data_IF_613039428188
#
_entry.id   IF_613039428188
#
_cell.length_a   1.000
_cell.length_b   1.000
_cell.length_c   1.000
_cell.angle_alpha   90.00
_cell.angle_beta   90.00
_cell.angle_gamma   90.00
#
_symmetry.space_group_name_H-M   'P 1'
#
loop_
_entity.id
_entity.type
_entity.pdbx_description
1 polymer ?
#
# COMPACT_ATOMS: atom_id res chain seq x y z
N UNK A 1 8.23 -20.71 8.64
CA UNK A 1 7.26 -20.88 7.46
C UNK A 1 7.51 -20.03 6.56
N UNK A 2 7.90 -20.38 5.20
CA UNK A 2 7.96 -19.83 3.94
C UNK A 2 7.15 -19.17 3.10
N UNK A 3 7.31 -18.17 3.04
CA UNK A 3 5.48 -17.78 2.47
C UNK A 3 5.28 -18.38 1.05
N UNK A 4 5.78 -18.89 0.70
CA UNK A 4 5.37 -19.93 -0.41
C UNK A 4 4.05 -21.07 -0.08
N UNK A 5 5.11 -20.88 0.99
CA UNK A 5 3.97 -22.58 1.54
C UNK A 5 2.53 -21.76 1.77
N UNK A 6 2.70 -21.20 1.90
CA UNK A 6 0.99 -20.42 2.93
C UNK A 6 0.05 -19.79 1.84
N UNK A 7 1.11 -19.99 0.26
CA UNK A 7 0.40 -19.25 -0.89
C UNK A 7 -0.32 -20.70 -1.65
N UNK A 8 0.62 -22.11 -0.93
CA UNK A 8 0.34 -23.25 -1.91
C UNK A 8 -0.48 -24.10 -0.87
N UNK A 9 -0.54 -24.10 0.58
CA UNK A 9 -1.02 -24.49 1.62
C UNK A 9 -2.44 -24.19 1.58
N UNK A 10 -2.11 -23.09 1.90
CA UNK A 10 -4.09 -22.21 1.97
C UNK A 10 -5.15 -23.09 0.74
N UNK A 11 -5.11 -22.61 -0.31
CA UNK A 11 -5.56 -23.39 -1.17
C UNK A 11 -6.08 -24.63 -1.26
N UNK A 12 -4.89 -25.68 -1.17
CA UNK A 12 -4.99 -27.34 -0.62
C UNK A 12 -6.28 -27.36 0.72
N UNK A 13 -5.87 -26.55 1.60
CA UNK A 13 -6.45 -26.85 2.55
C UNK A 13 -7.70 -26.43 2.29
N UNK A 14 -8.17 -25.49 2.00
CA UNK A 14 -9.66 -24.61 1.48
C UNK A 14 -10.26 -25.66 0.39
N UNK A 15 -9.63 -26.71 -0.42
CA UNK A 15 -10.09 -27.29 -1.20
C UNK A 15 -10.81 -28.80 -0.52
N UNK A 16 -10.25 -29.07 0.74
CA UNK A 16 -10.56 -30.01 1.32
C UNK A 16 -11.56 -29.37 2.64
N UNK A 17 -13.07 -30.39 1.83
CA UNK A 17 -14.25 -29.38 2.28
C UNK A 17 -14.57 -29.45 3.87
N UNK A 18 -13.78 -28.86 4.32
CA UNK A 18 -14.33 -28.35 5.50
C UNK A 18 -14.54 -26.51 5.93
N UNK A 19 -15.53 -26.35 5.67
CA UNK A 19 -15.61 -24.90 5.67
C UNK A 19 -15.38 -23.83 7.05
N UNK A 20 -14.88 -24.37 7.86
CA UNK A 20 -14.09 -23.58 9.05
C UNK A 20 -13.03 -23.53 8.59
N UNK A 21 -12.17 -24.30 8.05
CA UNK A 21 -10.75 -23.85 8.10
C UNK A 21 -10.23 -23.14 7.20
N UNK A 22 -11.30 -21.88 6.52
CA UNK A 22 -11.17 -21.53 5.33
C UNK A 22 -11.21 -19.76 6.39
N UNK A 23 -12.36 -19.74 7.26
CA UNK A 23 -12.09 -18.65 8.54
C UNK A 23 -10.96 -18.94 9.19
N UNK A 24 -10.11 -20.20 9.39
CA UNK A 24 -8.90 -20.43 9.94
C UNK A 24 -7.87 -19.81 9.41
N UNK A 25 -7.25 -19.86 8.02
CA UNK A 25 -6.67 -19.26 7.34
C UNK A 25 -6.49 -17.32 6.94
N UNK A 26 -7.73 -16.91 6.80
CA UNK A 26 -7.64 -15.25 6.77
C UNK A 26 -7.69 -15.10 8.38
N UNK A 27 -7.55 -15.00 9.17
CA UNK A 27 -7.36 -15.02 10.52
C UNK A 27 -5.86 -15.29 11.23
N UNK A 28 -4.96 -16.19 10.73
CA UNK A 28 -3.38 -16.53 10.90
C UNK A 28 -2.93 -14.88 10.50
N UNK A 29 -2.95 -14.08 9.77
CA UNK A 29 -2.04 -12.95 10.24
C UNK A 29 -3.13 -12.00 11.32
N UNK A 30 -4.10 -11.98 10.78
CA UNK A 30 -4.58 -11.34 12.69
C UNK A 30 -4.31 -11.82 14.11
N UNK A 31 -3.98 -13.10 14.40
CA UNK A 31 -3.28 -13.81 14.87
C UNK A 31 -1.86 -13.78 15.39
N UNK A 32 -0.95 -13.25 14.56
CA UNK A 32 0.48 -13.27 14.19
C UNK A 32 0.44 -11.83 14.53
N UNK A 33 -0.50 -10.97 13.64
CA UNK A 33 -0.63 -9.40 14.69
C UNK A 33 -1.05 -9.49 15.92
N UNK A 34 -1.95 -9.88 16.66
CA UNK A 34 -2.56 -10.07 18.25
C UNK A 34 -1.07 -10.29 19.21
N UNK A 35 -0.17 -10.79 18.78
CA UNK A 35 1.06 -11.58 19.22
C UNK A 35 2.13 -10.02 19.35
N UNK A 36 1.89 -9.30 18.23
CA UNK A 36 2.98 -7.80 18.59
C UNK A 36 2.21 -6.43 18.72
N UNK A 37 0.55 -6.75 18.81
CA UNK A 37 -0.36 -5.68 19.04
C UNK A 37 0.69 -4.32 20.12
N UNK A 38 1.18 -5.17 21.66
CA UNK A 38 1.48 -4.12 22.91
C UNK A 38 2.89 -3.23 22.22
N UNK A 39 3.30 -4.13 21.10
CA UNK A 39 4.89 -3.76 20.79
C UNK A 39 4.73 -2.86 19.35
N UNK A 40 3.87 -2.60 18.32
CA UNK A 40 3.85 -1.15 17.75
C UNK A 40 2.55 -0.56 17.87
N UNK A 41 3.01 0.73 17.20
CA UNK A 41 1.68 1.58 16.68
C UNK A 41 0.87 1.03 15.84
N UNK A 42 2.14 0.89 14.70
CA UNK A 42 1.84 1.02 13.29
C UNK A 42 2.72 -0.19 12.37
N UNK A 43 1.77 -1.07 11.29
CA UNK A 43 2.64 -1.97 11.07
C UNK A 43 2.18 -1.94 9.72
N UNK A 44 3.56 -2.15 8.76
CA UNK A 44 3.52 -1.64 7.67
C UNK A 44 3.41 -3.44 6.80
N UNK A 45 2.67 -3.61 5.97
CA UNK A 45 2.61 -4.87 5.05
C UNK A 45 2.58 -4.53 3.84
N UNK A 46 4.14 -4.68 2.99
CA UNK A 46 4.22 -5.05 1.82
C UNK A 46 3.27 -6.11 1.36
N UNK A 47 3.16 -6.04 -0.05
CA UNK A 47 2.69 -6.94 -0.42
C UNK A 47 2.70 -7.33 -2.26
N UNK A 48 3.04 -8.68 -2.53
CA UNK A 48 3.36 -8.66 -4.31
C UNK A 48 1.83 -8.33 -4.74
N UNK A 49 2.38 -8.09 -5.84
CA UNK A 49 1.27 -7.55 -7.04
C UNK A 49 -0.05 -8.23 -7.43
N UNK A 50 0.15 -9.52 -7.16
CA UNK A 50 -0.78 -10.95 -7.33
C UNK A 50 -1.81 -10.29 -6.31
N UNK A 51 -3.13 -10.91 -6.15
CA UNK A 51 -3.74 -11.21 -5.70
C UNK A 51 -4.09 -12.39 -4.66
N UNK A 52 -3.03 -13.09 -4.52
CA UNK A 52 -3.25 -14.03 -4.37
C UNK A 52 -3.49 -14.25 -2.53
N UNK A 53 -3.69 -15.70 -1.97
CA UNK A 53 -3.91 -15.43 -0.62
C UNK A 53 -2.92 -14.63 0.30
N UNK A 54 -2.01 -14.18 0.45
CA UNK A 54 -1.64 -13.54 1.11
C UNK A 54 -1.53 -12.20 1.35
N UNK A 55 -1.69 -11.57 0.06
CA UNK A 55 -2.48 -10.24 -0.06
C UNK A 55 -3.73 -10.27 0.51
N UNK A 56 -4.85 -11.34 0.57
CA UNK A 56 -6.25 -10.91 0.98
C UNK A 56 -6.05 -11.25 1.78
N UNK A 57 -5.35 -11.72 2.53
CA UNK A 57 -5.47 -12.34 4.10
C UNK A 57 -4.27 -10.61 4.67
N UNK A 58 -3.69 -10.03 3.87
CA UNK A 58 -3.02 -8.61 4.53
C UNK A 58 -4.54 -7.54 4.15
N UNK A 59 -4.98 -7.87 3.06
CA UNK A 59 -6.39 -6.75 2.75
C UNK A 59 -7.27 -7.03 3.52
N UNK A 60 -7.84 -8.21 4.72
CA UNK A 60 -8.61 -8.63 5.53
C UNK A 60 -8.26 -7.99 6.84
N UNK A 61 -6.84 -8.28 6.81
CA UNK A 61 -6.17 -7.95 8.29
C UNK A 61 -5.92 -6.41 8.30
N UNK A 62 -6.01 -5.24 7.51
CA UNK A 62 -5.23 -3.78 7.32
C UNK A 62 -6.76 -2.77 7.63
N UNK A 63 -6.62 -2.23 8.74
CA UNK A 63 -6.79 -0.87 8.84
C UNK A 63 -6.86 0.07 7.83
N UNK A 64 -5.87 0.47 7.03
CA UNK A 64 -6.07 1.09 6.32
C UNK A 64 -5.41 0.50 5.05
N UNK A 65 -5.34 1.15 3.79
CA UNK A 65 -4.82 0.79 2.55
C UNK A 65 -4.25 1.92 1.49
N UNK A 66 -2.80 1.88 1.70
CA UNK A 66 -2.27 2.95 0.42
C UNK A 66 -1.82 2.29 -0.74
N UNK A 67 -2.27 2.76 -2.08
CA UNK A 67 -2.25 2.14 -3.08
C UNK A 67 -1.36 3.20 -3.71
N UNK A 68 -0.02 2.92 -4.27
CA UNK A 68 1.18 3.74 -4.81
C UNK A 68 0.81 3.79 -6.44
N UNK A 69 0.91 4.57 -7.14
CA UNK A 69 0.20 4.83 -8.52
C UNK A 69 1.44 5.71 -9.60
N UNK A 70 1.86 5.51 -10.48
CA UNK A 70 2.92 6.54 -11.19
C UNK A 70 1.85 6.99 -12.51
N UNK A 71 1.81 8.16 -12.20
CA UNK A 71 1.16 8.77 -13.26
C UNK A 71 1.13 8.78 -14.63
N UNK A 72 1.14 7.73 -15.15
CA UNK A 72 0.76 6.70 -16.33
C UNK A 72 -0.29 6.20 -17.08
N UNK A 73 -0.99 6.02 -18.27
CA UNK A 73 -2.21 6.14 -18.50
C UNK A 73 -2.41 4.09 -18.39
N UNK A 74 -1.33 3.35 -18.73
CA UNK A 74 -1.06 2.13 -18.00
C UNK A 74 -1.24 1.89 -17.33
N UNK A 75 -0.52 2.47 -16.18
CA UNK A 75 -0.84 2.65 -14.79
C UNK A 75 -1.64 2.47 -14.13
N UNK A 76 -2.91 3.10 -14.04
CA UNK A 76 -3.73 3.83 -13.90
C UNK A 76 -4.83 2.84 -14.51
N UNK A 77 -5.01 2.47 -15.47
CA UNK A 77 -5.90 1.14 -16.23
C UNK A 77 -5.78 0.30 -15.32
N UNK A 78 -4.58 -0.23 -15.14
CA UNK A 78 -4.21 -1.69 -14.37
C UNK A 78 -4.50 -1.68 -13.00
N UNK A 79 -4.60 -0.48 -12.15
CA UNK A 79 -5.23 0.18 -10.99
C UNK A 79 -6.34 -0.19 -11.22
N UNK A 80 -6.75 0.38 -12.13
CA UNK A 80 -9.16 0.34 -11.92
C UNK A 80 -8.55 -1.22 -12.00
N UNK A 81 -8.58 -2.24 -13.02
CA UNK A 81 -8.78 -3.51 -13.20
C UNK A 81 -8.38 -4.64 -11.42
N UNK A 82 -7.25 -4.10 -11.09
CA UNK A 82 -6.62 -4.18 -9.59
C UNK A 82 -8.00 -3.90 -9.26
N UNK A 83 -8.43 -2.88 -8.92
CA UNK A 83 -9.75 -2.34 -7.73
C UNK A 83 -11.23 -3.37 -8.05
N UNK A 84 -11.22 -3.22 -9.40
CA UNK A 84 -12.28 -4.26 -9.81
C UNK A 84 -12.55 -5.45 -9.04
N UNK A 85 -11.37 -6.08 -9.33
CA UNK A 85 -10.91 -7.60 -8.86
C UNK A 85 -10.80 -8.00 -7.44
N UNK A 86 -10.17 -6.96 -6.76
CA UNK A 86 -10.23 -6.40 -5.47
C UNK A 86 -11.32 -6.43 -4.69
N UNK A 87 -12.58 -5.58 -5.52
CA UNK A 87 -14.12 -5.25 -5.14
C UNK A 87 -14.70 -6.57 -5.24
N UNK A 88 -15.00 -7.78 -6.35
CA UNK A 88 -15.04 -8.57 -6.45
C UNK A 88 -15.17 -9.41 -5.18
N UNK A 89 -13.33 -9.44 -4.90
CA UNK A 89 -12.55 -10.77 -4.05
C UNK A 89 -13.68 -10.30 -2.55
N UNK A 90 -13.39 -9.20 -1.79
CA UNK A 90 -13.80 -8.65 -0.79
C UNK A 90 -15.47 -8.33 -0.61
N UNK A 91 -16.01 -8.50 -1.94
CA UNK A 91 -17.41 -8.88 -1.77
C UNK A 91 -18.09 -10.08 -1.43
N UNK A 92 -17.03 -11.10 -1.86
CA UNK A 92 -16.80 -12.64 -1.84
C UNK A 92 -17.00 -13.33 -0.11
N UNK A 93 -15.97 -12.41 0.26
CA UNK A 93 -15.20 -12.84 1.45
C UNK A 93 -15.95 -11.58 2.57
N UNK A 94 -16.84 -10.78 2.56
CA UNK A 94 -17.76 -10.39 3.09
C UNK A 94 -19.14 -10.84 3.64
N UNK A 95 -19.34 -12.16 2.00
CA UNK A 95 -20.72 -12.46 2.46
C UNK A 95 -20.42 -14.07 2.94
N UNK A 96 -19.01 -14.30 3.28
CA UNK A 96 -18.21 -15.51 4.06
C UNK A 96 -18.19 -15.50 5.73
N UNK A 97 -18.94 -13.85 5.72
CA UNK A 97 -18.66 -13.67 7.11
C UNK A 97 -16.92 -12.73 7.56
N UNK A 98 -15.92 -12.28 6.57
CA UNK A 98 -15.31 -11.58 7.18
C UNK A 98 -15.47 -10.26 7.46
N UNK A 99 -14.98 -9.86 8.57
CA UNK A 99 -14.91 -8.90 9.08
C UNK A 99 -13.89 -7.81 8.63
N UNK A 100 -13.93 -7.21 7.13
CA UNK A 100 -13.18 -6.08 6.56
C UNK A 100 -13.77 -4.82 7.23
N UNK A 101 -12.94 -4.09 7.89
CA UNK A 101 -12.68 -2.83 8.40
C UNK A 101 -12.04 -2.41 8.37
N UNK A 102 -11.70 -1.35 6.89
CA UNK A 102 -10.89 -0.36 6.32
C UNK A 102 -11.76 0.82 6.97
N UNK A 103 -10.58 1.66 7.54
CA UNK A 103 -11.19 3.29 8.26
C UNK A 103 -10.47 4.24 6.75
N UNK A 104 -9.71 3.93 6.22
CA UNK A 104 -9.10 4.74 4.94
C UNK A 104 -9.05 3.64 3.57
N UNK A 105 -9.01 4.39 2.64
CA UNK A 105 -8.27 4.03 1.49
C UNK A 105 -7.62 5.34 0.66
N UNK A 106 -6.34 5.17 0.42
CA UNK A 106 -5.86 6.44 -0.26
C UNK A 106 -4.98 5.87 -1.47
N UNK A 107 -4.69 7.07 -2.56
CA UNK A 107 -3.89 7.11 -3.85
C UNK A 107 -2.49 7.80 -3.41
N UNK A 108 -1.03 7.20 -3.57
CA UNK A 108 -0.48 7.94 -3.27
C UNK A 108 0.29 7.80 -4.87
N UNK A 109 0.41 9.08 -5.51
CA UNK A 109 0.87 9.43 -6.97
C UNK A 109 2.57 9.20 -6.69
N UNK A 110 2.68 8.26 -7.20
CA UNK A 110 4.59 7.97 -7.31
C UNK A 110 5.66 8.50 -8.30
N UNK A 111 6.78 8.88 -8.27
CA UNK A 111 7.84 9.04 -8.80
C UNK A 111 7.02 10.51 -10.35
N UNK A 112 6.43 11.11 -9.35
CA UNK A 112 6.23 12.35 -10.28
C UNK A 112 7.47 13.13 -10.82
N UNK A 113 7.16 14.07 -11.60
CA UNK A 113 8.07 15.09 -12.69
C UNK A 113 7.09 15.87 -12.74
N UNK A 114 6.66 17.13 -11.91
CA UNK A 114 5.92 18.09 -12.11
C UNK A 114 6.38 19.23 -13.45
N UNK A 115 7.67 18.86 -14.16
CA UNK A 115 7.68 19.59 -15.23
C UNK A 115 6.84 19.00 -16.88
N UNK A 116 6.86 17.68 -16.61
CA UNK A 116 6.06 17.13 -16.94
C UNK A 116 4.67 16.89 -17.24
N UNK A 117 4.46 17.55 -18.32
CA UNK A 117 2.73 18.21 -18.94
C UNK A 117 1.89 16.56 -19.09
N UNK A 118 2.59 15.65 -19.45
CA UNK A 118 1.60 14.69 -19.67
C UNK A 118 1.27 13.99 -18.00
N UNK A 119 2.11 13.84 -17.37
CA UNK A 119 2.05 13.81 -15.73
C UNK A 119 1.09 14.07 -15.20
N UNK A 120 1.04 15.44 -15.52
CA UNK A 120 0.34 16.63 -14.62
C UNK A 120 -1.42 16.34 -14.75
N UNK A 121 -1.58 16.35 -16.39
CA UNK A 121 -2.54 15.99 -16.84
C UNK A 121 -3.22 14.39 -16.09
N UNK A 122 -2.26 13.95 -15.75
CA UNK A 122 -2.66 12.49 -15.41
C UNK A 122 -3.13 12.39 -14.01
N UNK A 123 -2.62 13.11 -13.08
CA UNK A 123 -2.24 13.26 -12.10
C UNK A 123 -3.83 14.16 -11.66
N UNK A 124 -4.08 15.31 -12.66
CA UNK A 124 -5.39 15.90 -12.53
C UNK A 124 -6.61 14.86 -13.04
N UNK A 125 -6.47 14.15 -13.71
CA UNK A 125 -7.08 12.96 -13.84
C UNK A 125 -7.69 12.15 -13.70
N UNK A 126 -6.44 11.86 -12.71
CA UNK A 126 -6.91 11.30 -10.82
C UNK A 126 -7.66 11.51 -9.90
N UNK A 127 -7.11 12.81 -9.88
CA UNK A 127 -7.62 13.71 -8.59
C UNK A 127 -9.73 13.48 -9.41
N UNK A 128 -9.72 13.92 -10.90
CA UNK A 128 -11.22 13.82 -11.06
C UNK A 128 -11.85 12.81 -10.65
N UNK A 129 -11.46 11.32 -11.03
CA UNK A 129 -11.63 9.88 -10.86
C UNK A 129 -11.92 9.90 -9.70
N UNK A 130 -10.83 9.99 -8.44
CA UNK A 130 -10.45 9.73 -7.47
C UNK A 130 -10.70 10.24 -6.12
N UNK A 131 -11.10 11.48 -6.48
CA UNK A 131 -11.32 12.80 -6.01
C UNK A 131 -10.44 12.71 -4.51
N UNK A 132 -11.03 13.24 -3.10
CA UNK A 132 -10.76 12.70 -1.87
C UNK A 132 -9.80 11.47 -1.91
N UNK A 133 -9.51 10.84 -2.50
CA UNK A 133 -9.28 9.20 -1.96
C UNK A 133 -7.54 9.73 -2.84
N UNK A 134 -7.12 10.65 -3.62
CA UNK A 134 -6.02 10.87 -3.71
C UNK A 134 -4.97 12.14 -2.84
N UNK A 135 -3.84 11.15 -2.34
CA UNK A 135 -3.54 12.29 -1.67
C UNK A 135 -3.35 13.60 -2.34
N UNK A 136 -3.29 14.59 -1.62
CA UNK A 136 -2.54 16.20 -1.85
C UNK A 136 -1.28 16.12 -2.20
N UNK A 137 -0.59 15.48 -1.41
CA UNK A 137 0.96 15.39 -1.70
C UNK A 137 2.26 14.00 -2.88
N UNK A 138 2.68 14.36 -3.69
CA UNK A 138 3.00 13.49 -4.37
C UNK A 138 4.42 12.90 -4.64
N UNK A 139 4.85 11.91 -3.92
CA UNK A 139 6.32 11.23 -4.21
C UNK A 139 7.28 11.85 -5.43
N UNK A 140 7.88 12.66 -5.77
CA UNK A 140 8.71 13.10 -6.68
C UNK A 140 9.42 11.89 -6.83
N UNK A 141 9.71 12.03 -8.37
CA UNK A 141 10.96 11.45 -9.08
C UNK A 141 12.14 11.75 -8.75
N UNK A 142 13.13 11.45 -8.08
CA UNK A 142 14.41 11.84 -7.57
C UNK A 142 16.06 11.09 -7.71
N UNK A 143 16.98 11.19 -8.52
CA UNK A 143 18.11 10.31 -8.48
C UNK A 143 18.22 10.06 -6.68
N UNK A 144 18.11 11.06 -6.10
CA UNK A 144 18.77 11.04 -4.84
C UNK A 144 18.19 9.38 -4.28
N UNK A 145 16.91 9.70 -4.74
CA UNK A 145 15.83 8.57 -4.00
C UNK A 145 16.50 6.86 -5.13
N UNK A 146 16.54 7.01 -6.20
CA UNK A 146 17.45 5.72 -6.58
C UNK A 146 18.46 5.42 -6.73
N UNK A 147 19.61 6.34 -6.11
CA UNK A 147 20.80 6.20 -5.29
C UNK A 147 21.06 5.43 -4.63
N UNK A 148 19.65 6.00 -3.85
CA UNK A 148 19.86 5.76 -1.72
C UNK A 148 19.54 3.98 -1.91
N UNK A 149 18.50 3.69 -2.81
CA UNK A 149 17.87 2.37 -3.37
C UNK A 149 18.99 1.40 -4.01
N UNK A 150 19.88 2.07 -4.67
CA UNK A 150 21.34 1.14 -5.16
C UNK A 150 21.63 1.00 -3.71
N UNK A 151 22.38 1.42 -2.78
CA UNK A 151 22.88 0.81 -1.70
C UNK A 151 21.58 0.04 -0.53
N UNK A 152 20.42 -0.32 -0.89
CA UNK A 152 19.84 -0.72 -0.37
C UNK A 152 19.15 0.50 0.85
N UNK A 153 19.54 1.45 1.42
CA UNK A 153 19.21 2.43 2.08
C UNK A 153 17.71 3.47 1.82
N UNK A 154 17.17 4.03 2.95
CA UNK A 154 16.36 5.51 3.12
C UNK A 154 17.41 6.66 2.95
N UNK A 155 16.60 7.53 1.97
CA UNK A 155 16.98 8.89 2.38
C UNK A 155 17.28 9.57 3.91
N UNK A 156 16.43 8.79 4.36
CA UNK A 156 17.36 8.93 6.27
C UNK A 156 18.15 8.40 6.76
N UNK A 157 19.06 7.50 5.96
CA UNK A 157 20.20 7.04 6.50
C UNK A 157 21.44 7.16 5.72
N UNK A 158 21.53 7.72 4.78
CA UNK A 158 22.38 8.28 3.44
C UNK A 158 22.92 9.49 4.14
N UNK A 159 23.89 10.05 3.76
CA UNK A 159 24.63 11.26 4.41
C UNK A 159 24.27 12.29 3.28
N UNK A 160 23.50 13.47 3.47
CA UNK A 160 23.62 14.62 2.78
C UNK A 160 24.59 14.96 1.39
N UNK A 161 25.79 15.11 2.37
CA UNK A 161 27.13 15.07 1.44
C UNK A 161 27.31 14.37 0.23
N UNK A 162 26.50 12.94 0.35
CA UNK A 162 27.22 12.24 -0.86
C UNK A 162 25.98 12.29 -2.28
N UNK A 163 25.13 13.74 -2.50
CA UNK A 163 24.50 14.09 -3.02
C UNK A 163 24.45 15.53 -3.20
N UNK A 164 23.45 15.83 -4.54
CA UNK A 164 24.00 17.54 -5.12
C UNK A 164 22.93 17.79 -4.16
N UNK A 165 23.31 19.02 -2.78
CA UNK A 165 22.33 19.59 -2.01
C UNK A 165 20.79 19.54 -2.69
N UNK A 166 20.53 20.35 -3.50
CA UNK A 166 19.16 20.78 -3.84
C UNK A 166 18.38 19.59 -4.52
N UNK A 167 19.06 18.28 -4.73
CA UNK A 167 18.22 17.02 -5.41
C UNK A 167 17.67 16.31 -4.24
N UNK A 168 18.60 16.20 -3.32
CA UNK A 168 18.83 15.69 -1.76
C UNK A 168 17.37 16.36 -0.93
N UNK A 169 17.85 18.02 -0.50
CA UNK A 169 16.63 18.59 -0.49
C UNK A 169 15.32 18.35 -0.57
N UNK A 170 14.75 18.67 -1.41
CA UNK A 170 14.01 18.56 -2.59
C UNK A 170 13.05 17.09 -2.43
N UNK A 171 14.14 15.98 -2.28
CA UNK A 171 13.61 14.15 -2.64
C UNK A 171 13.39 14.22 -1.13
N UNK A 172 13.79 14.33 0.13
CA UNK A 172 13.62 14.30 1.24
C UNK A 172 12.39 15.33 2.15
N UNK A 173 12.37 16.31 1.27
CA UNK A 173 11.01 17.33 1.51
C UNK A 173 9.86 16.79 1.17
N UNK A 174 9.56 16.01 -0.11
CA UNK A 174 8.64 15.54 -1.04
C UNK A 174 8.50 14.28 0.38
N UNK A 175 9.33 13.56 0.50
CA UNK A 175 8.98 12.17 1.78
C UNK A 175 8.08 12.70 2.77
N UNK A 176 8.54 13.89 3.54
CA UNK A 176 8.36 14.33 4.46
C UNK A 176 6.96 14.85 4.42
N UNK A 177 6.13 15.80 3.24
CA UNK A 177 5.20 15.91 2.63
C UNK A 177 4.53 14.73 2.92
N UNK A 178 4.59 13.52 2.25
CA UNK A 178 3.40 12.46 1.89
C UNK A 178 3.71 11.42 3.35
N UNK A 179 4.36 11.68 3.98
CA UNK A 179 4.59 10.86 5.28
C UNK A 179 3.66 12.11 6.32
N UNK A 180 3.85 13.11 6.80
CA UNK A 180 2.93 13.89 7.53
C UNK A 180 1.71 13.57 7.09
N UNK A 181 1.00 13.70 5.72
CA UNK A 181 -0.17 13.29 5.09
C UNK A 181 -0.60 11.82 5.66
N UNK A 182 0.11 11.10 5.29
CA UNK A 182 -0.25 9.84 5.77
C UNK A 182 -0.71 9.26 7.42
N UNK A 183 0.47 10.07 8.47
CA UNK A 183 0.52 10.33 9.42
C UNK A 183 -0.68 10.74 10.00
N UNK A 184 -1.26 11.79 9.03
CA UNK A 184 -2.48 12.19 9.66
C UNK A 184 -3.66 11.73 9.45
N UNK A 185 -3.63 10.92 8.16
CA UNK A 185 -5.30 9.77 8.20
C UNK A 185 -4.77 8.72 8.95
N UNK A 186 -4.14 8.11 9.16
CA UNK A 186 -3.59 7.10 11.00
C UNK A 186 -3.86 7.86 12.24
N UNK A 187 -4.00 9.30 12.41
CA UNK A 187 -4.22 9.58 13.61
C UNK A 187 -5.55 10.33 13.69
N UNK A 188 -6.20 10.32 12.46
CA UNK A 188 -7.88 10.60 12.48
C UNK A 188 -8.73 9.60 12.28
N UNK A 189 -7.62 8.21 11.54
CA UNK A 189 -8.43 6.70 11.93
C UNK A 189 -8.51 6.23 13.26
N UNK A 190 -7.24 6.96 14.12
CA UNK A 190 -7.82 6.47 15.65
C UNK A 190 -8.58 7.39 16.27
N UNK A 191 -9.06 8.57 16.01
CA UNK A 191 -9.69 9.82 16.41
C UNK A 191 -9.02 10.27 17.68
N UNK A 192 -7.52 10.66 17.22
CA UNK A 192 -7.06 11.12 18.29
C UNK A 192 -5.73 12.42 17.63
#
# INVERSE_FOLDING_TARGET
LELQEFEYDTPLALAQKDGSMGRIFFGRLDEALADVADQYDVVIIDCPPQLGYLTLTALSSSTGILITVHPQMLDVMSMCQFLLMMGEVMGTLKRAGANMRLDWLRYLVTRYEPTDGPQSQMVAFMRSLFKQHVLVNEMLKSTAISDAGITKQTLYEVERSQFTRSTYDRAIESVHRVNSEITGLIHKAWGR
#
